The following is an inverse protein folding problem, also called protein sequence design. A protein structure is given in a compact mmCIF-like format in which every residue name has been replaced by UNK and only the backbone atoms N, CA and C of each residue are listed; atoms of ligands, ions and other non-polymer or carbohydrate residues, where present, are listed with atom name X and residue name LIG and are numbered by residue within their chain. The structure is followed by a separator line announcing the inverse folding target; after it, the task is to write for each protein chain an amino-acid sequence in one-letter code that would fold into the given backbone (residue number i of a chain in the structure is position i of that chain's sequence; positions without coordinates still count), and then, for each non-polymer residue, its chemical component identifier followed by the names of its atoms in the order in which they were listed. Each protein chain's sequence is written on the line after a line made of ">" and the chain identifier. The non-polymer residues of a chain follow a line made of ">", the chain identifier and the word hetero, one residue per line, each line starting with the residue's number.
data_IF_416588778042
#
_entry.id   IF_416588778042
#
_cell.length_a   1.000
_cell.length_b   1.000
_cell.length_c   1.000
_cell.angle_alpha   90.00
_cell.angle_beta   90.00
_cell.angle_gamma   90.00
#
_symmetry.space_group_name_H-M   'P 1'
#
loop_
_entity.id
_entity.type
_entity.pdbx_description
1 polymer ?
#
# COMPACT_ATOMS: atom_id res chain seq x y z
N UNK A 1 -4.25 4.71 -39.21
CA UNK A 1 -3.50 4.56 -38.10
C UNK A 1 -3.72 5.63 -37.61
N UNK A 2 -4.65 5.72 -35.87
CA UNK A 2 -4.57 6.62 -34.89
C UNK A 2 -3.57 7.66 -34.96
N UNK A 3 -3.70 9.11 -35.04
CA UNK A 3 -2.75 9.82 -34.78
C UNK A 3 -2.91 10.42 -33.80
N UNK A 4 -2.18 10.08 -32.59
CA UNK A 4 -1.97 10.19 -31.10
C UNK A 4 -2.35 12.22 -31.41
N UNK A 5 -3.65 12.81 -30.38
CA UNK A 5 -3.72 13.75 -30.42
C UNK A 5 -2.75 14.36 -30.20
N UNK A 6 -2.57 15.94 -29.90
CA UNK A 6 -1.49 16.33 -29.53
C UNK A 6 -1.65 16.57 -27.95
N UNK A 7 -0.44 16.26 -27.23
CA UNK A 7 -0.15 16.25 -25.89
C UNK A 7 -0.20 14.67 -25.26
N UNK A 8 -0.76 13.80 -26.22
CA UNK A 8 -0.85 12.55 -25.33
C UNK A 8 0.78 11.96 -25.38
N UNK A 9 1.77 12.32 -24.49
CA UNK A 9 3.01 11.68 -23.77
C UNK A 9 2.45 10.07 -23.55
N UNK A 10 3.21 9.23 -24.48
CA UNK A 10 2.58 7.84 -23.97
C UNK A 10 3.57 6.76 -24.51
N UNK A 11 3.77 5.51 -24.51
CA UNK A 11 4.56 4.51 -24.64
C UNK A 11 4.97 4.44 -26.47
N UNK A 12 6.40 4.74 -26.73
CA UNK A 12 6.52 4.76 -28.47
C UNK A 12 6.34 3.40 -28.71
N UNK A 13 6.27 2.30 -28.06
CA UNK A 13 5.97 1.01 -28.59
C UNK A 13 5.06 0.28 -27.52
N UNK A 14 4.90 -0.90 -27.70
CA UNK A 14 4.11 -2.01 -27.32
C UNK A 14 4.93 -2.40 -25.84
N UNK A 15 4.28 -2.40 -24.70
CA UNK A 15 4.89 -2.56 -23.33
C UNK A 15 4.63 -2.92 -22.26
N UNK A 16 3.23 -3.18 -22.33
CA UNK A 16 2.43 -3.51 -21.57
C UNK A 16 1.88 -4.95 -21.72
N UNK A 17 2.71 -5.86 -20.31
CA UNK A 17 2.26 -7.35 -20.61
C UNK A 17 0.91 -7.32 -19.59
N UNK A 18 0.32 -8.40 -19.92
CA UNK A 18 -1.07 -8.64 -19.05
C UNK A 18 -0.42 -10.10 -18.92
N UNK A 19 -0.72 -10.70 -17.70
CA UNK A 19 -0.74 -12.02 -16.96
C UNK A 19 -2.50 -12.30 -16.76
N UNK A 20 -2.80 -13.78 -17.13
CA UNK A 20 -3.92 -13.77 -17.36
C UNK A 20 -4.44 -14.07 -15.82
N UNK A 21 -5.65 -14.06 -15.13
CA UNK A 21 -5.87 -13.60 -13.97
C UNK A 21 -5.77 -12.14 -13.86
N UNK A 22 -5.01 -11.36 -14.39
CA UNK A 22 -4.56 -9.80 -13.99
C UNK A 22 -4.09 -9.60 -12.30
N UNK A 23 -4.08 -9.09 -11.71
CA UNK A 23 -3.44 -8.54 -10.27
C UNK A 23 -3.01 -9.70 -9.52
N UNK A 24 -4.11 -10.68 -9.41
CA UNK A 24 -4.21 -11.75 -8.74
C UNK A 24 -3.39 -12.92 -9.12
N UNK A 25 -3.66 -12.79 -10.29
CA UNK A 25 -2.32 -13.42 -11.60
C UNK A 25 -0.65 -13.50 -11.25
N UNK A 26 -0.53 -12.45 -11.24
CA UNK A 26 0.84 -11.34 -10.55
C UNK A 26 0.98 -11.85 -9.05
N UNK A 27 0.24 -11.74 -8.25
CA UNK A 27 0.86 -12.02 -6.95
C UNK A 27 0.72 -13.61 -6.43
N UNK A 28 -0.44 -14.45 -7.16
CA UNK A 28 -0.31 -15.74 -6.47
C UNK A 28 0.79 -16.55 -6.69
N UNK A 29 1.73 -16.80 -7.33
CA UNK A 29 3.22 -16.90 -7.24
C UNK A 29 4.14 -16.89 -6.21
N UNK A 30 3.76 -15.76 -5.64
CA UNK A 30 4.68 -14.52 -4.58
C UNK A 30 3.75 -15.27 -3.28
N UNK A 31 2.53 -15.07 -3.23
CA UNK A 31 1.56 -15.61 -1.89
C UNK A 31 1.88 -16.91 -1.90
N UNK A 32 1.94 -17.85 -2.68
CA UNK A 32 2.24 -19.29 -2.57
C UNK A 32 4.09 -19.76 -1.86
N UNK A 33 4.99 -18.79 -2.09
CA UNK A 33 6.17 -18.95 -1.64
C UNK A 33 6.05 -18.27 -0.10
N UNK A 34 5.47 -17.26 0.26
CA UNK A 34 5.11 -16.30 1.53
C UNK A 34 4.73 -17.54 2.26
N UNK A 35 3.46 -18.16 1.47
CA UNK A 35 3.03 -19.29 2.59
C UNK A 35 3.18 -20.67 2.92
N UNK A 36 4.32 -20.91 2.29
CA UNK A 36 5.29 -21.98 2.16
C UNK A 36 6.58 -21.80 3.36
N UNK A 37 6.98 -20.77 3.58
CA UNK A 37 8.09 -19.96 3.97
C UNK A 37 7.29 -19.70 5.44
N UNK A 38 6.67 -19.37 5.75
CA UNK A 38 5.88 -19.37 7.13
C UNK A 38 5.35 -20.34 7.51
N UNK A 39 4.73 -21.84 6.83
CA UNK A 39 4.48 -22.59 7.10
C UNK A 39 5.63 -23.44 7.75
N UNK A 40 6.93 -23.42 7.13
CA UNK A 40 8.65 -23.95 7.33
C UNK A 40 8.89 -23.24 8.86
N UNK A 41 8.29 -22.04 9.40
CA UNK A 41 8.37 -21.13 9.89
C UNK A 41 9.34 -20.32 10.03
N UNK A 42 10.00 -19.61 8.97
CA UNK A 42 10.99 -18.89 8.43
C UNK A 42 10.47 -17.62 8.03
N UNK A 43 8.87 -17.23 8.45
CA UNK A 43 8.26 -15.93 7.85
C UNK A 43 7.47 -16.08 9.15
N UNK A 44 7.11 -14.88 10.05
CA UNK A 44 6.03 -14.92 10.16
C UNK A 44 5.24 -13.96 9.62
N UNK A 45 4.05 -14.51 9.77
CA UNK A 45 2.77 -13.40 8.66
C UNK A 45 1.98 -13.20 9.90
N UNK A 46 1.73 -12.04 10.11
CA UNK A 46 1.07 -11.17 10.68
C UNK A 46 -0.10 -10.53 10.71
N UNK A 47 -1.26 -11.21 9.73
CA UNK A 47 -2.56 -10.09 9.44
C UNK A 47 -3.00 -9.34 10.52
N UNK A 48 -4.07 -9.02 9.88
CA UNK A 48 -4.46 -7.82 10.83
C UNK A 48 -3.81 -7.20 11.97
N UNK A 49 -2.69 -7.17 11.24
CA UNK A 49 -1.27 -6.40 12.55
C UNK A 49 -1.37 -4.52 11.67
N UNK A 50 -1.73 -3.84 12.13
CA UNK A 50 -1.61 -2.16 11.25
C UNK A 50 -0.61 -1.60 12.03
N UNK A 51 0.09 -1.28 11.24
CA UNK A 51 1.88 0.00 11.99
C UNK A 51 1.09 0.99 11.84
N UNK A 52 1.64 1.96 12.91
CA UNK A 52 1.34 2.72 13.36
C UNK A 52 2.20 4.19 13.35
N UNK A 53 3.33 3.39 13.62
CA UNK A 53 4.86 4.12 14.17
C UNK A 53 6.04 3.16 13.52
N UNK A 54 6.86 4.02 13.43
CA UNK A 54 8.24 3.41 13.30
C UNK A 54 9.12 3.64 14.31
N UNK A 55 9.62 2.91 14.49
CA UNK A 55 10.61 3.10 15.73
C UNK A 55 11.89 3.55 15.77
N UNK A 56 12.32 4.73 16.21
CA UNK A 56 13.50 5.17 16.33
C UNK A 56 14.18 5.26 17.43
N UNK A 57 15.34 5.05 16.65
CA UNK A 57 16.46 5.62 18.04
C UNK A 57 18.21 5.86 16.65
N UNK A 58 19.12 6.91 17.76
CA UNK A 58 20.18 7.52 17.63
C UNK A 58 19.36 7.70 15.87
N UNK A 59 18.70 8.19 14.87
CA UNK A 59 18.53 8.86 14.03
C UNK A 59 18.58 7.23 13.00
N UNK A 60 18.50 6.25 13.49
CA UNK A 60 17.85 5.17 12.32
C UNK A 60 16.42 4.30 13.00
N UNK A 61 15.79 3.79 11.75
CA UNK A 61 14.54 3.08 12.26
C UNK A 61 15.63 1.48 13.03
N UNK A 62 14.50 1.28 13.73
CA UNK A 62 14.93 0.18 14.66
C UNK A 62 13.41 -0.82 14.95
N UNK A 63 12.66 -1.02 14.22
CA UNK A 63 11.37 -1.30 14.61
C UNK A 63 10.15 -0.64 13.55
N UNK A 64 9.20 -1.36 14.50
CA UNK A 64 7.50 -0.69 14.18
C UNK A 64 6.92 -1.11 15.71
N UNK A 65 5.81 -0.31 15.46
CA UNK A 65 4.63 -0.52 16.75
C UNK A 65 3.89 -0.18 15.79
N UNK A 66 2.58 -0.69 16.39
CA UNK A 66 0.97 -1.00 15.93
C UNK A 66 -0.29 -1.21 16.99
N UNK A 67 -1.19 -1.23 15.84
CA UNK A 67 -2.40 -2.05 16.47
C UNK A 67 -2.82 -3.82 16.25
N UNK A 68 -2.90 -4.33 17.08
CA UNK A 68 -3.55 -5.61 16.08
C UNK A 68 -5.22 -5.08 16.18
N UNK A 69 -5.67 -5.36 14.99
CA UNK A 69 -7.25 -5.22 14.48
C UNK A 69 -7.76 -7.10 14.94
N UNK A 70 -9.08 -6.65 15.38
CA UNK A 70 -10.05 -8.00 15.24
C UNK A 70 -10.19 -8.52 13.78
N UNK A 71 -10.24 -9.70 13.93
CA UNK A 71 -10.72 -10.50 12.77
C UNK A 71 -11.75 -10.09 12.07
N UNK A 72 -11.79 -10.90 10.29
CA UNK A 72 -12.41 -9.81 9.46
C UNK A 72 -12.52 -11.23 8.55
N UNK A 73 -13.47 -11.88 8.04
CA UNK A 73 -13.73 -12.81 7.31
C UNK A 73 -14.63 -12.06 5.94
N UNK A 74 -14.84 -10.85 5.81
CA UNK A 74 -15.29 -10.31 4.64
C UNK A 74 -14.94 -10.55 3.44
N UNK A 75 -15.47 -10.54 1.88
CA UNK A 75 -15.19 -10.73 1.14
C UNK A 75 -13.96 -10.04 0.02
N UNK A 76 -13.10 -10.27 -0.33
CA UNK A 76 -12.11 -10.13 -0.97
C UNK A 76 -12.35 -8.64 -1.96
N UNK A 77 -11.98 -7.55 -1.47
CA UNK A 77 -12.13 -6.16 -2.20
C UNK A 77 -12.96 -5.39 -1.65
N UNK A 78 -14.11 -5.95 -0.16
CA UNK A 78 -14.62 -5.07 1.21
C UNK A 78 -14.22 -4.48 2.03
N UNK A 79 -14.07 -3.32 2.28
CA UNK A 79 -13.82 -2.87 3.38
C UNK A 79 -13.82 -3.35 4.48
N UNK A 80 -12.55 -4.36 5.70
CA UNK A 80 -12.64 -4.89 6.77
C UNK A 80 -13.10 -3.99 7.86
N UNK A 81 -13.22 -4.24 8.86
CA UNK A 81 -13.64 -3.60 9.78
C UNK A 81 -11.73 -3.06 10.48
N UNK A 82 -11.93 -2.10 11.18
CA UNK A 82 -10.51 -1.44 11.94
C UNK A 82 -10.52 -1.59 13.30
N UNK A 83 -11.47 -2.55 14.39
CA UNK A 83 -11.99 -2.57 15.75
C UNK A 83 -9.96 -3.13 16.14
N UNK A 84 -9.98 -2.04 17.13
CA UNK A 84 -8.22 -2.67 17.47
C UNK A 84 -8.63 -3.43 18.87
N UNK A 85 -8.17 -4.53 18.64
CA UNK A 85 -8.07 -5.61 19.95
C UNK A 85 -6.56 -5.80 20.86
N UNK A 86 -5.72 -4.95 20.37
CA UNK A 86 -4.20 -5.25 20.92
C UNK A 86 -3.28 -3.80 20.50
N UNK A 87 -2.35 -4.33 20.96
CA UNK A 87 -1.16 -3.21 20.46
C UNK A 87 0.37 -4.51 20.61
N UNK A 88 0.77 -3.79 19.47
CA UNK A 88 2.19 -4.75 19.25
C UNK A 88 3.40 -3.97 19.02
N UNK A 89 4.68 -4.43 19.18
CA UNK A 89 5.82 -4.10 19.47
C UNK A 89 6.67 -4.93 18.47
N UNK A 90 7.81 -4.69 17.29
CA UNK A 90 8.85 -5.52 16.84
C UNK A 90 9.71 -5.21 16.66
N UNK A 91 11.06 -5.16 17.02
CA UNK A 91 12.34 -4.83 16.80
C UNK A 91 12.91 -5.30 15.67
N UNK A 92 13.30 -4.53 14.49
CA UNK A 92 14.34 -4.64 13.28
C UNK A 92 15.75 -3.94 13.17
N UNK A 93 16.40 -5.00 13.09
CA UNK A 93 17.75 -4.28 12.33
C UNK A 93 16.99 -3.33 10.72
N UNK A 94 16.28 -3.96 10.20
CA UNK A 94 15.32 -3.13 8.48
C UNK A 94 13.84 -2.90 8.65
N UNK A 95 13.37 -2.29 8.44
CA UNK A 95 12.28 -2.32 8.32
C UNK A 95 12.15 -1.52 6.49
N UNK A 96 11.18 -2.17 5.33
CA UNK A 96 10.65 -2.27 4.62
C UNK A 96 9.23 -1.28 4.39
N UNK A 97 9.03 -0.20 3.79
CA UNK A 97 7.67 0.19 3.81
C UNK A 97 7.11 -0.20 2.48
N UNK A 98 6.20 -1.34 2.68
CA UNK A 98 5.56 -1.58 1.30
C UNK A 98 4.19 -1.43 1.06
N UNK A 99 3.22 -0.34 1.42
CA UNK A 99 2.16 -0.44 2.07
C UNK A 99 0.99 0.40 1.27
N UNK A 100 1.73 0.51 0.20
CA UNK A 100 0.47 1.19 -1.31
C UNK A 100 0.92 2.88 -1.36
N UNK A 101 -0.17 3.25 -2.02
CA UNK A 101 -0.47 4.62 -1.95
C UNK A 101 -1.77 4.88 -0.86
N UNK A 102 -2.25 6.63 -1.69
CA UNK A 102 -2.99 7.33 -1.48
C UNK A 102 -4.67 6.85 -1.65
N UNK A 103 -4.64 6.07 -2.66
CA UNK A 103 -5.86 6.19 -4.08
C UNK A 103 -7.11 5.51 -3.66
N UNK A 104 -7.46 5.35 -2.67
CA UNK A 104 -9.08 5.08 -1.30
C UNK A 104 -9.26 6.08 -0.73
N UNK A 105 -8.55 7.29 -0.31
CA UNK A 105 -7.99 8.62 0.49
C UNK A 105 -8.52 9.72 -0.46
N UNK A 106 -9.70 10.22 -0.80
CA UNK A 106 -10.09 11.15 -2.01
C UNK A 106 -9.89 12.42 -1.17
N UNK A 107 -9.67 12.64 0.09
CA UNK A 107 -9.07 14.02 0.71
C UNK A 107 -7.86 14.22 0.44
N UNK A 108 -6.86 12.86 0.41
CA UNK A 108 -5.42 12.72 0.62
C UNK A 108 -4.84 12.98 -0.88
N UNK A 109 -5.42 12.76 -2.04
CA UNK A 109 -5.35 12.52 -3.42
C UNK A 109 -5.57 14.09 -3.82
N UNK A 110 -6.44 14.70 -3.01
CA UNK A 110 -6.54 16.10 -3.59
C UNK A 110 -5.44 16.98 -3.15
N UNK A 111 -5.16 16.33 -1.99
CA UNK A 111 -3.60 17.48 -1.44
C UNK A 111 -2.74 17.00 -2.35
N UNK A 112 -2.42 16.36 -2.92
CA UNK A 112 -1.42 15.71 -3.67
C UNK A 112 -1.33 15.93 -5.29
N UNK A 113 -2.43 16.55 -5.66
CA UNK A 113 -2.95 16.29 -6.86
C UNK A 113 -2.03 17.43 -7.59
N UNK A 114 -1.22 16.81 -8.37
CA UNK A 114 -0.41 17.90 -9.29
C UNK A 114 -0.76 18.36 -10.42
N UNK A 115 -0.26 19.94 -10.09
CA UNK A 115 -1.03 21.33 -10.79
C UNK A 115 -0.99 20.78 -12.35
N UNK A 116 -0.41 20.30 -12.99
CA UNK A 116 0.11 19.89 -13.94
C UNK A 116 -0.99 19.17 -15.00
N UNK A 117 -1.94 18.62 -13.96
CA UNK A 117 -3.17 17.82 -14.63
C UNK A 117 -3.97 18.69 -14.46
N UNK A 118 -4.11 19.85 -13.74
CA UNK A 118 -5.22 20.97 -13.36
C UNK A 118 -6.01 20.87 -12.65
N UNK A 119 -7.48 21.45 -12.17
CA UNK A 119 -7.76 21.25 -11.14
C UNK A 119 -8.14 19.64 -10.81
N UNK A 120 -8.52 19.40 -8.97
CA UNK A 120 -8.87 17.61 -9.12
C UNK A 120 -9.86 17.90 -9.53
N UNK A 121 -10.88 16.25 -10.24
CA UNK A 121 -12.46 16.29 -10.16
C UNK A 121 -13.10 16.48 -8.96
N UNK A 122 -14.77 17.12 -8.98
CA UNK A 122 -15.06 17.15 -7.95
C UNK A 122 -15.11 15.57 -7.56
N UNK A 123 -16.23 14.49 -8.20
CA UNK A 123 -16.29 13.21 -8.52
C UNK A 123 -14.97 12.28 -8.49
N UNK A 124 -14.32 11.48 -7.40
CA UNK A 124 -13.55 10.62 -8.23
C UNK A 124 -14.04 9.17 -7.90
N UNK A 125 -13.34 8.25 -8.78
CA UNK A 125 -13.71 6.81 -8.66
C UNK A 125 -12.55 5.95 -8.13
N UNK A 126 -12.93 5.50 -6.81
CA UNK A 126 -11.46 4.52 -6.52
C UNK A 126 -11.65 3.04 -6.88
N UNK A 127 -10.49 3.00 -7.58
CA UNK A 127 -10.23 1.06 -8.58
C UNK A 127 -9.45 0.52 -7.60
N UNK A 128 -8.79 0.56 -5.69
CA UNK A 128 -8.21 0.11 -5.37
C UNK A 128 -9.05 -0.35 -3.94
N UNK A 129 -8.56 -1.16 -2.89
CA UNK A 129 -9.33 -1.17 -2.30
C UNK A 129 -8.99 -0.26 -0.65
N UNK A 130 -10.29 -0.29 -0.03
CA UNK A 130 -10.44 0.74 1.45
C UNK A 130 -8.83 1.29 1.94
N UNK A 131 -7.76 0.10 2.00
CA UNK A 131 -6.91 -0.10 2.58
C UNK A 131 -6.05 0.87 2.49
N UNK A 132 -5.81 1.16 0.67
CA UNK A 132 -4.99 1.80 -0.13
C UNK A 132 -5.20 3.87 0.50
N UNK A 133 -5.41 3.85 2.19
CA UNK A 133 -5.46 5.38 2.50
C UNK A 133 -3.80 5.91 2.49
N UNK A 134 -2.95 5.51 2.62
CA UNK A 134 -1.67 6.15 2.72
C UNK A 134 -1.19 5.95 3.83
N UNK A 135 -2.00 5.37 4.52
CA UNK A 135 -1.01 5.90 6.19
C UNK A 135 0.39 5.03 6.40
N UNK A 136 0.86 4.19 5.62
CA UNK A 136 2.20 3.96 5.55
C UNK A 136 3.12 5.03 5.52
N UNK A 137 2.67 6.04 4.50
CA UNK A 137 3.43 6.89 3.83
C UNK A 137 3.59 8.36 5.16
N UNK A 138 2.37 8.28 5.61
CA UNK A 138 2.52 9.50 6.81
C UNK A 138 3.23 9.52 7.74
N UNK A 139 3.01 7.53 8.32
CA UNK A 139 4.19 6.99 8.85
C UNK A 139 5.45 6.83 8.56
N UNK A 140 5.75 6.82 7.43
CA UNK A 140 7.01 6.96 6.99
C UNK A 140 7.67 8.93 7.19
N UNK A 141 6.73 9.14 6.70
CA UNK A 141 6.88 10.79 6.62
C UNK A 141 6.93 11.90 8.13
N UNK A 142 6.85 10.60 9.07
CA UNK A 142 6.96 11.09 10.71
C UNK A 142 8.31 10.93 11.18
N UNK A 143 9.10 10.25 10.43
CA UNK A 143 9.64 9.08 10.96
C UNK A 143 11.21 10.20 10.21
N UNK A 144 11.01 10.95 9.66
CA UNK A 144 11.57 11.27 8.91
C UNK A 144 11.85 11.13 7.10
N UNK A 145 11.56 10.61 6.40
CA UNK A 145 11.03 10.07 5.62
C UNK A 145 10.82 11.50 4.48
N UNK A 146 11.42 11.79 3.38
CA UNK A 146 10.92 12.67 2.63
C UNK A 146 10.36 12.20 1.32
N UNK A 147 8.73 12.95 1.20
CA UNK A 147 7.96 12.83 0.63
C UNK A 147 8.39 13.73 -0.86
N UNK A 148 8.26 12.92 -2.13
CA UNK A 148 8.28 13.55 -3.58
C UNK A 148 7.18 14.01 -3.78
#
# INVERSE_FOLDING_TARGET
>A
RKVPAPGVGGNSVPRFHISWGTGPGVVEPFSRVVEQVAFDGRLTYLPRHRVTELLTSGGAVTGVAGQVLADDDGARGTASNRTVVGDFRIESAAVVVATGGVGADHERVREVWPDRLGPAPPDMLSGVPAYVDGSGITVAERAGARLL
#
